data_IF_622886283193
#
_entry.id   IF_622886283193
#
_cell.length_a   1.000
_cell.length_b   1.000
_cell.length_c   1.000
_cell.angle_alpha   90.00
_cell.angle_beta   90.00
_cell.angle_gamma   90.00
#
_symmetry.space_group_name_H-M   'P 1'
#
loop_
_entity.id
_entity.type
_entity.pdbx_description
1 polymer ?
#
# COMPACT_ATOMS: atom_id res chain seq x y z
N UNK A 1 1.13 -11.65 -0.57
CA UNK A 1 1.75 -12.32 -0.97
C UNK A 1 3.00 -11.48 -1.11
N UNK A 2 4.02 -11.49 -1.55
CA UNK A 2 5.40 -10.58 -1.93
C UNK A 2 6.10 -11.59 -2.58
N UNK A 3 6.25 -10.38 -3.91
CA UNK A 3 7.55 -11.09 -5.03
C UNK A 3 8.33 -10.38 -4.80
N UNK A 4 9.62 -10.55 -5.51
CA UNK A 4 10.74 -10.09 -5.29
C UNK A 4 11.68 -10.57 -6.76
N UNK A 5 11.65 -10.02 -7.44
CA UNK A 5 12.62 -10.70 -8.84
C UNK A 5 13.69 -10.38 -8.58
N UNK A 6 15.11 -11.28 -8.57
CA UNK A 6 16.40 -11.04 -7.88
C UNK A 6 17.02 -11.32 -9.45
N UNK A 7 17.88 -10.26 -9.46
CA UNK A 7 18.72 -10.40 -10.91
C UNK A 7 20.52 -10.37 -10.60
N UNK A 8 21.42 -11.05 -10.78
CA UNK A 8 22.77 -11.08 -10.64
C UNK A 8 23.19 -10.58 -11.89
N UNK A 9 24.56 -9.52 -11.72
CA UNK A 9 25.00 -9.43 -12.82
C UNK A 9 26.26 -10.42 -13.52
N UNK A 10 26.11 -10.68 -14.87
CA UNK A 10 26.71 -11.54 -15.25
C UNK A 10 28.70 -11.66 -14.52
N UNK A 11 29.05 -11.36 -14.26
CA UNK A 11 30.50 -11.04 -13.23
C UNK A 11 30.35 -11.31 -12.01
N UNK A 12 28.81 -11.81 -11.43
CA UNK A 12 28.38 -12.23 -10.17
C UNK A 12 29.08 -11.33 -8.96
N UNK A 13 29.46 -9.37 -9.47
CA UNK A 13 29.60 -9.00 -8.54
C UNK A 13 28.72 -7.85 -7.98
N UNK A 14 27.31 -7.80 -8.53
CA UNK A 14 26.18 -7.23 -8.46
C UNK A 14 25.00 -8.05 -8.31
N UNK A 15 24.04 -7.48 -7.51
CA UNK A 15 22.64 -7.77 -8.05
C UNK A 15 21.52 -6.74 -7.53
N UNK A 16 20.59 -6.33 -8.64
CA UNK A 16 19.20 -5.89 -7.64
C UNK A 16 18.07 -6.66 -7.63
N UNK A 17 17.31 -6.53 -6.90
CA UNK A 17 16.44 -6.90 -6.07
C UNK A 17 14.87 -5.96 -6.46
N UNK A 18 14.18 -6.54 -7.38
CA UNK A 18 12.97 -5.66 -7.48
C UNK A 18 11.57 -6.21 -7.00
N UNK A 19 11.17 -5.10 -6.49
CA UNK A 19 9.98 -5.58 -5.09
C UNK A 19 8.91 -5.33 -5.93
N UNK A 20 8.14 -6.47 -6.81
CA UNK A 20 6.42 -6.26 -6.91
C UNK A 20 5.43 -6.24 -6.42
N UNK A 21 4.37 -5.15 -6.27
CA UNK A 21 3.29 -4.84 -5.24
C UNK A 21 2.53 -5.85 -5.49
N UNK A 22 1.61 -6.57 -4.79
CA UNK A 22 1.01 -7.42 -4.90
C UNK A 22 -0.83 -7.18 -5.51
N UNK A 23 -1.13 -5.63 -5.55
CA UNK A 23 -2.11 -5.37 -6.41
C UNK A 23 -1.52 -4.91 -7.50
N UNK A 24 -0.16 -4.32 -8.13
CA UNK A 24 -0.06 -4.13 -9.06
C UNK A 24 -0.75 -4.47 -10.53
N UNK A 25 -1.35 -3.93 -11.49
CA UNK A 25 -2.34 -4.07 -12.73
C UNK A 25 -1.07 -4.56 -13.50
N UNK A 26 -0.98 -5.73 -13.79
CA UNK A 26 -0.39 -6.30 -14.80
C UNK A 26 -1.06 -7.56 -15.96
N UNK A 27 -0.64 -7.37 -17.30
CA UNK A 27 -0.96 -8.38 -18.14
C UNK A 27 -0.21 -9.60 -17.78
N UNK A 28 -0.88 -10.80 -17.49
CA UNK A 28 -0.55 -11.75 -17.73
C UNK A 28 -0.55 -12.52 -18.93
N UNK A 29 0.43 -13.20 -19.73
CA UNK A 29 0.07 -13.49 -21.17
C UNK A 29 -0.63 -15.26 -20.81
N UNK A 30 -0.93 -15.95 -22.13
CA UNK A 30 -1.51 -16.62 -21.57
C UNK A 30 -0.28 -17.89 -21.51
N UNK A 31 -0.80 -19.06 -20.16
CA UNK A 31 0.16 -19.55 -19.13
C UNK A 31 -0.93 -20.82 -19.26
N UNK A 32 0.25 -21.96 -18.41
CA UNK A 32 -0.25 -23.19 -18.10
C UNK A 32 -0.24 -23.47 -16.46
N UNK A 33 -1.08 -23.20 -16.30
CA UNK A 33 -1.68 -23.67 -14.88
C UNK A 33 -1.40 -25.23 -14.26
N UNK A 34 -1.36 -25.34 -13.25
CA UNK A 34 -0.84 -26.58 -12.50
C UNK A 34 -1.51 -27.88 -12.79
N UNK A 35 -2.65 -27.83 -13.24
CA UNK A 35 -3.79 -28.70 -13.43
C UNK A 35 -3.36 -29.19 -14.75
N UNK A 36 -2.36 -28.07 -15.78
CA UNK A 36 -1.86 -28.51 -17.20
C UNK A 36 -3.20 -27.87 -17.90
N UNK A 37 -3.88 -27.29 -17.44
CA UNK A 37 -5.08 -26.42 -18.55
C UNK A 37 -4.42 -24.80 -18.84
N UNK A 38 -4.98 -24.13 -20.22
CA UNK A 38 -3.88 -22.97 -21.01
C UNK A 38 -4.87 -22.05 -20.24
N UNK A 39 -4.77 -20.99 -19.52
CA UNK A 39 -5.04 -19.61 -19.17
C UNK A 39 -4.92 -18.62 -20.53
N UNK A 40 -6.25 -17.86 -20.89
CA UNK A 40 -5.68 -17.24 -21.63
C UNK A 40 -5.21 -15.97 -20.96
N UNK A 41 -4.89 -14.67 -21.78
CA UNK A 41 -3.92 -13.53 -21.47
C UNK A 41 -5.29 -12.78 -20.45
N UNK A 42 -4.95 -12.08 -19.85
CA UNK A 42 -5.69 -11.57 -18.72
C UNK A 42 -4.72 -10.46 -18.46
N UNK A 43 -5.30 -9.33 -17.98
CA UNK A 43 -4.93 -7.68 -17.49
C UNK A 43 -5.67 -8.04 -15.90
N UNK A 44 -4.79 -7.93 -14.91
CA UNK A 44 -5.21 -8.45 -13.39
C UNK A 44 -4.02 -8.41 -12.85
N UNK A 45 -4.72 -8.09 -11.15
CA UNK A 45 -3.33 -7.97 -10.15
C UNK A 45 -2.39 -8.92 -10.13
N UNK A 46 -1.39 -8.44 -9.77
CA UNK A 46 -0.45 -9.49 -9.91
C UNK A 46 -0.25 -10.90 -8.85
N UNK A 47 -1.01 -10.58 -8.02
CA UNK A 47 -1.07 -11.70 -6.73
C UNK A 47 -2.15 -12.84 -7.47
N UNK A 48 -2.99 -12.48 -8.19
CA UNK A 48 -3.87 -13.36 -9.62
C UNK A 48 -3.14 -14.23 -10.20
N UNK A 49 -1.96 -13.80 -10.66
CA UNK A 49 -0.95 -14.49 -12.22
C UNK A 49 -0.94 -15.75 -10.97
N UNK A 50 -0.50 -15.74 -9.32
CA UNK A 50 -0.36 -17.15 -8.49
C UNK A 50 -0.97 -17.60 -8.14
N UNK A 51 -2.21 -16.95 -7.61
CA UNK A 51 -3.26 -17.09 -6.70
C UNK A 51 -4.52 -18.25 -8.16
N UNK A 52 -4.16 -17.98 -9.18
CA UNK A 52 -5.35 -18.10 -10.08
C UNK A 52 -4.35 -19.01 -10.96
N UNK A 53 -3.25 -18.72 -11.45
CA UNK A 53 -2.08 -19.32 -12.69
C UNK A 53 -1.29 -20.15 -12.05
N UNK A 54 -0.70 -19.84 -10.85
CA UNK A 54 0.03 -20.83 -9.98
C UNK A 54 1.58 -19.96 -11.06
N UNK A 55 2.97 -21.12 -10.26
CA UNK A 55 3.81 -20.64 -10.37
C UNK A 55 4.26 -19.71 -12.33
N UNK A 56 3.80 -20.67 -12.70
CA UNK A 56 4.56 -20.87 -14.49
C UNK A 56 3.60 -19.53 -14.92
N UNK A 57 2.20 -19.16 -14.38
CA UNK A 57 1.90 -17.49 -15.25
C UNK A 57 2.30 -16.75 -14.25
N UNK A 58 2.78 -16.04 -12.63
CA UNK A 58 3.69 -15.52 -12.47
C UNK A 58 5.03 -15.60 -12.85
N UNK A 59 5.46 -16.49 -13.73
CA UNK A 59 6.86 -16.13 -13.72
C UNK A 59 6.49 -15.63 -15.20
N UNK A 60 5.26 -15.86 -16.13
CA UNK A 60 5.08 -15.32 -17.75
C UNK A 60 4.95 -13.74 -17.26
N UNK A 61 3.79 -13.41 -16.52
CA UNK A 61 3.62 -11.99 -15.60
C UNK A 61 5.08 -11.39 -15.35
N UNK A 62 5.89 -11.88 -14.53
CA UNK A 62 7.04 -11.38 -14.69
C UNK A 62 7.65 -10.94 -15.82
N UNK A 63 8.13 -12.04 -16.46
CA UNK A 63 8.98 -11.89 -18.26
C UNK A 63 8.45 -10.76 -18.96
N UNK A 64 6.93 -10.53 -18.75
CA UNK A 64 5.96 -9.56 -19.92
C UNK A 64 6.43 -8.12 -19.54
N UNK A 65 6.66 -7.80 -17.74
CA UNK A 65 6.71 -6.87 -17.29
C UNK A 65 8.33 -6.22 -17.32
N UNK A 66 8.50 -7.25 -16.94
CA UNK A 66 10.14 -6.96 -16.93
C UNK A 66 11.31 -7.29 -18.10
N UNK A 67 10.92 -7.80 -19.27
CA UNK A 67 11.47 -7.99 -20.09
C UNK A 67 12.76 -9.28 -19.75
N UNK A 68 12.63 -9.33 -18.60
CA UNK A 68 13.74 -10.42 -17.80
C UNK A 68 13.38 -11.63 -18.71
N UNK A 69 14.70 -12.49 -18.81
CA UNK A 69 14.23 -14.16 -18.47
C UNK A 69 14.47 -14.50 -17.52
N UNK A 70 13.32 -15.46 -16.90
CA UNK A 70 13.45 -15.77 -15.38
C UNK A 70 14.06 -17.42 -15.73
N UNK A 71 14.76 -17.37 -14.96
CA UNK A 71 16.04 -18.66 -15.12
C UNK A 71 15.56 -19.63 -13.72
N UNK A 72 14.90 -19.06 -12.66
CA UNK A 72 14.87 -19.89 -11.75
C UNK A 72 13.47 -19.48 -10.74
N UNK A 73 12.67 -20.45 -10.35
CA UNK A 73 11.47 -19.54 -9.91
C UNK A 73 11.51 -20.44 -7.98
N UNK A 74 11.56 -19.40 -7.27
CA UNK A 74 11.42 -20.00 -5.49
C UNK A 74 9.84 -19.29 -5.36
N UNK A 75 9.34 -20.10 -5.10
CA UNK A 75 8.09 -19.51 -3.62
C UNK A 75 8.54 -20.02 -2.27
N UNK A 76 7.82 -19.28 -1.09
CA UNK A 76 8.25 -19.41 0.10
C UNK A 76 6.76 -18.91 0.36
N UNK A 77 5.80 -20.28 0.87
CA UNK A 77 4.79 -20.16 1.84
C UNK A 77 4.65 -19.14 2.99
N UNK A 78 4.66 -18.12 3.23
CA UNK A 78 4.59 -17.32 4.17
C UNK A 78 4.26 -17.70 5.63
N UNK A 79 2.83 -18.52 5.20
CA UNK A 79 2.13 -19.20 6.47
C UNK A 79 2.86 -20.46 7.48
N UNK A 80 3.82 -21.09 6.12
CA UNK A 80 4.83 -22.30 6.55
C UNK A 80 5.88 -21.46 7.31
N UNK A 81 6.54 -20.48 7.00
CA UNK A 81 8.03 -19.69 7.53
C UNK A 81 7.83 -19.49 9.12
N UNK A 82 7.27 -19.28 9.52
CA UNK A 82 7.48 -19.30 11.03
C UNK A 82 7.60 -21.32 11.57
N UNK A 83 6.79 -21.96 11.04
CA UNK A 83 7.52 -23.20 11.36
C UNK A 83 9.48 -23.56 11.38
N UNK A 84 9.45 -23.01 10.06
CA UNK A 84 11.08 -23.07 9.68
C UNK A 84 12.07 -22.79 11.11
N UNK A 85 11.28 -21.50 11.60
CA UNK A 85 12.04 -20.42 12.22
C UNK A 85 11.82 -21.15 14.00
N UNK A 86 10.93 -22.01 13.82
CA UNK A 86 10.61 -22.91 15.26
C UNK A 86 11.96 -24.12 14.97
N UNK A 87 11.69 -24.53 14.10
CA UNK A 87 12.44 -25.67 14.03
C UNK A 87 14.05 -25.46 14.16
N UNK A 88 14.23 -24.16 14.09
CA UNK A 88 15.75 -23.50 14.05
C UNK A 88 15.68 -23.60 16.01
N UNK A 89 14.77 -23.21 17.00
CA UNK A 89 14.66 -22.60 17.81
C UNK A 89 14.56 -20.90 18.13
N UNK A 90 14.24 -20.45 16.81
CA UNK A 90 13.71 -18.80 17.02
C UNK A 90 15.17 -18.77 16.13
N UNK A 91 15.38 -17.37 15.72
CA UNK A 91 15.96 -16.62 14.71
C UNK A 91 16.14 -14.87 14.81
N UNK A 92 17.24 -14.01 15.07
CA UNK A 92 17.57 -12.96 15.42
C UNK A 92 16.79 -11.91 14.09
N UNK A 93 15.95 -10.77 14.20
CA UNK A 93 15.82 -9.97 13.43
C UNK A 93 15.53 -8.72 13.64
N UNK A 94 16.23 -8.10 12.95
CA UNK A 94 16.11 -6.26 13.00
C UNK A 94 14.51 -5.98 12.55
N UNK A 95 14.07 -5.48 13.77
CA UNK A 95 12.62 -4.92 13.79
C UNK A 95 13.17 -3.45 13.40
N UNK A 96 12.48 -2.85 12.59
CA UNK A 96 12.41 -1.19 12.00
C UNK A 96 11.14 -0.89 11.93
N UNK A 97 10.49 -0.04 12.86
CA UNK A 97 9.31 0.25 12.64
C UNK A 97 8.73 1.11 11.62
N UNK A 98 7.51 0.49 11.10
CA UNK A 98 7.19 0.93 9.86
C UNK A 98 5.81 1.40 10.79
N UNK A 99 5.03 2.92 9.35
CA UNK A 99 4.12 3.16 10.13
C UNK A 99 2.68 2.15 10.66
N UNK A 100 3.11 1.13 9.60
CA UNK A 100 2.13 -0.33 10.00
C UNK A 100 2.50 -0.62 11.00
N UNK A 101 3.22 -1.05 11.48
CA UNK A 101 3.93 -1.74 12.86
C UNK A 101 3.68 -0.78 14.15
N UNK A 102 3.34 0.37 13.86
CA UNK A 102 3.88 1.86 14.69
C UNK A 102 1.67 1.79 15.14
N UNK A 103 1.46 1.35 14.50
CA UNK A 103 -0.34 1.50 14.41
C UNK A 103 -0.76 0.21 14.51
N UNK A 104 0.25 -0.91 15.14
CA UNK A 104 -0.51 -1.68 15.54
C UNK A 104 -0.94 -2.04 16.85
N UNK A 105 -2.23 -2.75 17.37
CA UNK A 105 -2.42 -2.25 19.16
C UNK A 105 -1.30 -3.12 19.90
N UNK A 106 0.04 -3.30 19.60
CA UNK A 106 1.16 -3.76 20.22
C UNK A 106 2.17 -3.74 19.36
N UNK A 107 2.75 -3.01 19.45
CA UNK A 107 3.57 -2.94 18.49
C UNK A 107 4.87 -3.87 18.88
N UNK A 108 5.55 -3.89 17.88
CA UNK A 108 7.24 -4.84 18.00
C UNK A 108 7.95 -3.91 18.81
N UNK A 109 8.38 -4.19 19.63
CA UNK A 109 9.76 -3.69 19.68
C UNK A 109 11.02 -3.28 18.92
N UNK A 110 11.42 -2.34 18.72
CA UNK A 110 11.56 -2.05 17.73
C UNK A 110 13.79 -2.25 18.00
N UNK A 111 14.55 -2.72 17.21
CA UNK A 111 15.56 -3.14 17.45
C UNK A 111 15.99 -4.77 17.09
N UNK A 112 16.83 -5.62 17.74
CA UNK A 112 17.17 -6.55 17.71
C UNK A 112 16.50 -7.62 18.69
N UNK A 113 16.05 -8.21 17.72
CA UNK A 113 14.38 -9.38 18.51
C UNK A 113 14.51 -11.09 18.13
N UNK A 114 14.46 -11.50 19.33
CA UNK A 114 14.70 -13.22 18.65
C UNK A 114 12.91 -13.49 18.59
N UNK A 115 12.87 -13.89 17.03
CA UNK A 115 11.53 -14.26 16.72
C UNK A 115 11.22 -15.86 16.98
N UNK A 116 10.83 -16.16 17.20
CA UNK A 116 9.65 -18.03 17.15
C UNK A 116 8.08 -17.88 16.98
N UNK A 117 7.70 -19.10 16.48
CA UNK A 117 6.12 -19.30 16.40
C UNK A 117 5.34 -18.19 16.24
N UNK A 118 4.64 -17.91 17.06
CA UNK A 118 3.48 -16.75 17.22
C UNK A 118 4.04 -15.28 17.05
N UNK A 119 5.44 -15.31 17.61
CA UNK A 119 5.89 -13.92 16.39
C UNK A 119 6.27 -13.83 15.62
N UNK A 120 6.68 -14.88 15.00
CA UNK A 120 7.27 -14.66 13.86
C UNK A 120 6.20 -14.81 12.72
N UNK A 121 5.16 -15.44 13.24
CA UNK A 121 3.67 -14.97 12.64
C UNK A 121 3.02 -13.22 12.46
N UNK A 122 3.22 -12.97 14.10
CA UNK A 122 2.73 -11.58 13.94
C UNK A 122 3.60 -10.74 13.00
N UNK A 123 5.13 -11.02 13.43
CA UNK A 123 5.52 -10.29 12.16
C UNK A 123 5.40 -10.27 10.98
N UNK A 124 4.99 -11.40 10.10
CA UNK A 124 4.27 -11.46 8.82
C UNK A 124 3.12 -10.81 8.27
N UNK A 125 2.52 -10.52 9.56
CA UNK A 125 0.70 -9.95 9.14
C UNK A 125 0.61 -8.75 8.87
N UNK A 126 -0.18 -8.36 7.66
CA UNK A 126 -0.34 -6.60 6.73
C UNK A 126 -0.89 -6.45 8.64
N UNK A 127 -0.27 -4.96 8.38
CA UNK A 127 -0.83 -4.28 9.03
C UNK A 127 -2.16 -3.57 8.88
N UNK A 128 -2.63 -2.53 9.46
CA UNK A 128 -3.89 -1.77 9.26
C UNK A 128 -4.34 -1.55 7.71
N UNK A 129 -4.93 -2.08 7.08
CA UNK A 129 -5.33 -2.02 5.76
C UNK A 129 -5.76 -0.92 5.09
N UNK A 130 -4.90 0.40 5.40
CA UNK A 130 -4.97 1.65 4.52
C UNK A 130 -3.63 2.08 4.80
N UNK A 131 -2.50 1.53 5.61
CA UNK A 131 -1.19 1.96 5.20
C UNK A 131 0.14 1.43 4.11
N UNK A 132 -0.27 0.22 4.19
CA UNK A 132 0.22 -0.97 3.16
C UNK A 132 -0.60 -1.60 2.26
N UNK A 133 -0.87 -0.70 1.27
CA UNK A 133 -1.36 -0.59 0.24
C UNK A 133 -1.17 -1.31 -0.73
N UNK A 134 0.41 -1.64 -0.81
CA UNK A 134 0.83 -1.94 -1.83
C UNK A 134 2.19 -3.30 -1.49
N UNK A 135 1.26 -3.57 -0.40
CA UNK A 135 1.92 -5.08 0.83
C UNK A 135 3.53 -4.66 0.48
N UNK A 136 3.68 -4.03 0.64
CA UNK A 136 5.78 -3.76 0.10
C UNK A 136 6.60 -3.95 1.94
N UNK A 137 5.87 -3.32 2.54
CA UNK A 137 5.99 -3.09 4.41
C UNK A 137 5.82 -4.99 4.64
N UNK A 138 5.22 -5.99 4.21
CA UNK A 138 4.84 -7.22 4.16
C UNK A 138 6.02 -7.93 3.62
N UNK A 139 6.31 -7.14 1.88
CA UNK A 139 7.04 -8.06 1.77
C UNK A 139 8.42 -7.74 2.10
N UNK A 140 8.82 -6.65 2.38
CA UNK A 140 10.41 -6.47 3.48
C UNK A 140 10.53 -7.24 4.83
N UNK A 141 9.31 -7.48 5.61
CA UNK A 141 8.99 -8.37 6.58
C UNK A 141 9.75 -9.65 6.73
N UNK A 142 8.88 -10.26 5.39
CA UNK A 142 9.13 -11.57 5.09
C UNK A 142 10.40 -11.61 4.12
N UNK A 143 10.92 -10.91 4.14
CA UNK A 143 12.31 -11.09 3.62
C UNK A 143 13.18 -10.77 4.42
N UNK A 144 13.27 -10.24 5.62
CA UNK A 144 14.06 -10.17 6.41
C UNK A 144 13.98 -11.16 7.45
N UNK A 145 12.61 -11.79 7.59
CA UNK A 145 12.65 -13.13 8.07
C UNK A 145 12.97 -14.14 7.43
N UNK A 146 13.19 -14.09 5.73
CA UNK A 146 13.69 -15.65 5.61
C UNK A 146 15.40 -15.12 5.32
N UNK A 147 15.97 -14.21 5.00
CA UNK A 147 16.68 -14.07 5.00
C UNK A 147 17.77 -14.44 6.14
N UNK A 148 17.20 -13.67 8.05
CA UNK A 148 17.47 -14.27 8.97
C UNK A 148 17.54 -15.89 9.17
N UNK A 149 16.26 -16.29 8.69
CA UNK A 149 16.16 -18.06 9.05
C UNK A 149 17.28 -18.68 7.98
N UNK A 150 17.16 -18.12 6.96
CA UNK A 150 18.52 -19.06 5.66
C UNK A 150 19.78 -18.60 6.57
N UNK A 151 19.73 -17.85 7.52
CA UNK A 151 21.41 -17.59 8.12
C UNK A 151 21.63 -18.30 9.03
N UNK A 152 20.39 -18.21 10.31
CA UNK A 152 20.26 -19.07 10.77
C UNK A 152 20.93 -20.57 10.74
N UNK A 153 20.28 -21.33 9.90
CA UNK A 153 20.07 -22.28 9.06
C UNK A 153 21.28 -22.87 8.48
N UNK A 154 21.83 -21.83 7.67
CA UNK A 154 23.63 -22.20 7.51
C UNK A 154 24.83 -22.54 8.60
N UNK A 155 24.39 -21.77 10.17
CA UNK A 155 25.12 -21.48 10.96
C UNK A 155 25.79 -23.12 11.55
N UNK A 156 26.83 -22.65 11.84
CA UNK A 156 27.89 -23.99 12.25
C UNK A 156 27.00 -24.73 13.44
N UNK A 157 26.63 -24.39 14.21
CA UNK A 157 25.47 -24.46 15.18
C UNK A 157 24.42 -25.20 14.88
N UNK A 158 23.46 -24.93 13.78
CA UNK A 158 22.58 -25.69 13.03
C UNK A 158 23.27 -26.95 11.90
N UNK A 159 24.57 -26.80 11.21
CA UNK A 159 25.31 -27.99 10.57
C UNK A 159 25.49 -29.28 11.53
N UNK A 160 26.06 -28.67 12.62
CA UNK A 160 26.63 -29.52 13.00
C UNK A 160 25.64 -30.62 13.72
N UNK A 161 24.45 -29.94 14.24
CA UNK A 161 23.06 -30.44 15.10
C UNK A 161 22.29 -31.38 13.70
N UNK A 162 22.49 -32.90 13.84
CA UNK A 162 21.87 -33.42 12.69
C UNK A 162 20.31 -33.57 12.94
N UNK A 163 19.95 -33.54 14.42
CA UNK A 163 18.58 -33.20 14.74
C UNK A 163 17.92 -31.97 13.94
N UNK A 164 18.59 -30.97 14.44
CA UNK A 164 17.83 -29.75 14.36
C UNK A 164 18.11 -29.10 12.63
N UNK A 165 18.94 -30.16 11.76
CA UNK A 165 19.22 -29.61 10.66
C UNK A 165 17.80 -30.72 9.29
N UNK A 166 18.11 -31.96 10.26
CA UNK A 166 16.54 -32.68 9.60
C UNK A 166 15.20 -32.20 9.69
N UNK A 167 15.03 -31.67 11.07
CA UNK A 167 13.61 -31.26 11.38
C UNK A 167 13.51 -29.68 10.53
N UNK A 168 15.04 -28.69 10.39
CA UNK A 168 14.41 -27.98 9.49
C UNK A 168 14.41 -28.45 8.23
N UNK A 169 14.69 -28.72 8.08
CA UNK A 169 14.64 -29.87 5.98
C UNK A 169 13.93 -30.14 6.06
N UNK A 170 12.58 -30.89 7.15
CA UNK A 170 11.83 -31.00 6.74
C UNK A 170 10.31 -29.91 6.64
N UNK A 171 10.74 -29.17 7.53
CA UNK A 171 9.65 -28.28 7.44
C UNK A 171 10.29 -26.86 5.95
N UNK A 172 11.10 -26.77 5.76
CA UNK A 172 11.71 -26.17 4.74
C UNK A 172 10.94 -27.03 3.04
N UNK A 173 11.04 -27.88 3.00
CA UNK A 173 10.59 -29.12 1.88
C UNK A 173 8.96 -29.20 1.83
N UNK A 174 8.13 -28.57 3.05
CA UNK A 174 6.72 -28.12 3.07
C UNK A 174 6.67 -26.49 2.83
N UNK A 175 7.48 -25.74 3.10
CA UNK A 175 7.38 -24.46 2.70
C UNK A 175 7.92 -24.07 1.45
N UNK A 176 8.61 -24.10 0.85
CA UNK A 176 9.17 -24.00 -0.65
C UNK A 176 8.58 -24.84 -1.45
N UNK A 177 8.55 -23.93 -2.15
CA UNK A 177 8.38 -24.20 -4.05
C UNK A 177 8.97 -24.02 -4.93
N UNK A 178 10.19 -24.93 -5.60
CA UNK A 178 10.46 -24.37 -6.90
C UNK A 178 10.48 -24.38 -7.76
N UNK A 179 11.11 -23.90 -9.17
CA UNK A 179 10.96 -24.75 -10.52
C UNK A 179 11.89 -26.25 -10.65
N UNK A 180 11.03 -26.93 -11.71
CA UNK A 180 11.08 -28.17 -11.99
C UNK A 180 12.80 -28.23 -12.88
N UNK A 181 13.39 -27.15 -12.84
CA UNK A 181 14.85 -26.83 -13.20
C UNK A 181 15.52 -26.41 -12.17
N UNK A 182 15.50 -26.08 -10.89
CA UNK A 182 15.97 -25.23 -9.88
C UNK A 182 16.77 -26.64 -8.55
N UNK A 183 18.12 -26.87 -8.99
CA UNK A 183 18.70 -27.41 -7.97
C UNK A 183 18.70 -27.02 -6.95
N UNK A 184 19.20 -27.59 -5.89
CA UNK A 184 19.76 -27.23 -4.76
C UNK A 184 21.05 -26.69 -4.69
N UNK A 185 22.22 -27.42 -5.99
CA UNK A 185 22.94 -26.60 -5.79
C UNK A 185 23.37 -25.44 -6.69
N UNK A 186 22.12 -25.03 -7.82
CA UNK A 186 21.75 -23.09 -7.45
C UNK A 186 21.28 -22.96 -6.54
N UNK A 187 20.49 -23.10 -5.87
CA UNK A 187 20.34 -22.50 -4.38
C UNK A 187 21.42 -21.83 -3.44
N UNK A 188 22.45 -23.11 -3.83
CA UNK A 188 23.48 -22.47 -3.20
C UNK A 188 24.11 -21.96 -3.56
N UNK A 189 24.59 -21.76 -4.70
CA UNK A 189 25.19 -20.95 -5.81
C UNK A 189 24.81 -19.62 -5.85
N UNK A 190 23.43 -19.37 -5.93
CA UNK A 190 22.74 -18.45 -5.33
C UNK A 190 23.18 -17.50 -4.13
N UNK A 191 23.06 -18.49 -3.22
CA UNK A 191 23.19 -18.31 -1.49
C UNK A 191 24.55 -17.45 -1.57
N UNK A 192 25.74 -18.07 -1.86
CA UNK A 192 27.13 -17.89 -2.21
C UNK A 192 27.23 -16.64 -2.63
N UNK A 193 26.98 -16.36 -4.02
CA UNK A 193 26.72 -15.12 -4.54
C UNK A 193 25.84 -13.96 -4.19
N UNK A 194 25.23 -14.47 -3.61
CA UNK A 194 24.37 -13.12 -2.50
C UNK A 194 25.24 -12.92 -1.57
N UNK A 195 25.49 -13.87 -0.86
CA UNK A 195 26.46 -13.70 0.62
C UNK A 195 28.19 -13.02 0.65
N UNK A 196 28.48 -13.12 -0.41
CA UNK A 196 29.48 -12.46 -1.12
C UNK A 196 29.77 -11.29 -1.52
N UNK A 197 28.86 -10.59 -1.72
CA UNK A 197 28.29 -9.45 -2.37
C UNK A 197 28.37 -8.53 -0.98
N UNK A 198 28.62 -7.22 -0.80
CA UNK A 198 28.71 -6.16 0.06
C UNK A 198 27.73 -5.71 -0.42
N UNK A 199 26.98 -4.68 1.26
CA UNK A 199 25.87 -4.27 0.94
C UNK A 199 25.98 -3.29 -0.03
N UNK A 200 26.86 -2.29 -0.55
CA UNK A 200 26.61 -1.38 -2.09
C UNK A 200 26.25 -2.15 -3.21
N UNK A 201 27.01 -3.61 -3.52
CA UNK A 201 26.61 -4.27 -4.30
C UNK A 201 24.99 -4.64 -4.61
N UNK A 202 24.67 -4.71 -3.23
CA UNK A 202 23.16 -5.02 -3.59
C UNK A 202 21.97 -4.09 -3.36
N UNK A 203 21.99 -3.36 -4.79
CA UNK A 203 20.34 -2.69 -4.60
C UNK A 203 19.20 -3.19 -4.72
N UNK A 204 18.17 -2.28 -3.85
CA UNK A 204 16.91 -2.69 -3.91
C UNK A 204 16.39 -1.67 -4.18
N UNK A 205 14.88 -1.98 -5.07
CA UNK A 205 14.80 -1.27 -5.71
C UNK A 205 12.87 -1.37 -5.55
N UNK A 206 12.08 -0.64 -6.05
CA UNK A 206 10.34 -0.76 -5.78
C UNK A 206 10.18 -0.38 -7.27
N UNK A 207 9.23 -1.08 -7.73
CA UNK A 207 8.56 -0.55 -8.94
C UNK A 207 7.89 0.93 -9.00
N UNK A 208 7.95 1.79 -9.59
CA UNK A 208 7.53 3.07 -9.61
C UNK A 208 5.90 3.10 -9.97
N UNK A 209 4.98 3.97 -9.48
CA UNK A 209 3.78 3.84 -9.47
C UNK A 209 3.48 5.20 -9.84
N UNK A 210 2.28 4.75 -10.76
CA UNK A 210 1.60 6.06 -11.24
C UNK A 210 0.34 6.39 -10.53
N UNK A 211 -0.32 5.68 -10.19
CA UNK A 211 -1.36 5.35 -9.45
C UNK A 211 -1.97 4.60 -8.77
N UNK A 212 -1.97 5.15 -7.48
CA UNK A 212 -3.00 3.99 -6.05
C UNK A 212 -3.96 3.98 -6.34
N UNK A 213 -4.68 3.04 -5.60
CA UNK A 213 -6.30 2.62 -5.26
C UNK A 213 -7.15 2.95 -7.23
N UNK A 214 -6.52 2.59 -7.91
CA UNK A 214 -7.67 2.45 -9.21
C UNK A 214 -8.25 1.58 -9.21
N UNK A 215 -9.70 1.84 -9.28
CA UNK A 215 -10.67 0.79 -9.42
C UNK A 215 -11.35 0.80 -11.41
N UNK A 216 -10.86 -0.12 -11.40
CA UNK A 216 -11.33 -0.72 -13.04
C UNK A 216 -13.04 -0.40 -12.84
N UNK A 217 -13.50 -0.35 -14.23
CA UNK A 217 -15.24 -0.27 -13.98
C UNK A 217 -15.52 -1.66 -14.25
N UNK A 218 -16.70 -1.45 -13.01
CA UNK A 218 -17.83 -3.11 -13.03
C UNK A 218 -16.41 -3.75 -12.03
N UNK A 219 -15.63 -3.16 -10.77
CA UNK A 219 -15.12 -4.02 -10.02
C UNK A 219 -14.68 -2.47 -9.10
N UNK A 220 -14.82 -3.52 -7.62
CA UNK A 220 -14.61 -2.77 -6.44
C UNK A 220 -13.32 -2.91 -5.84
N UNK A 221 -12.25 -3.79 -6.36
CA UNK A 221 -11.09 -3.91 -5.82
C UNK A 221 -10.48 -2.28 -6.25
N UNK A 222 -9.14 -2.05 -5.45
CA UNK A 222 -8.29 -1.46 -5.92
C UNK A 222 -7.08 -1.83 -6.44
N UNK A 223 -6.23 -0.81 -7.28
CA UNK A 223 -5.22 -1.61 -7.99
C UNK A 223 -4.33 -0.59 -7.90
N UNK A 224 -3.12 -0.90 -7.91
CA UNK A 224 -1.84 -0.39 -7.93
C UNK A 224 -1.75 0.29 -9.37
N UNK A 225 -1.56 1.09 -10.35
CA UNK A 225 -0.77 1.38 -11.84
C UNK A 225 0.42 1.59 -11.78
N UNK A 226 1.33 0.67 -12.24
CA UNK A 226 2.85 1.26 -12.48
C UNK A 226 2.81 2.39 -13.49
N UNK A 227 4.41 3.12 -13.49
CA UNK A 227 4.40 3.80 -14.54
C UNK A 227 5.30 3.17 -15.20
N UNK A 228 4.83 2.68 -16.44
CA UNK A 228 4.88 2.36 -17.49
C UNK A 228 6.54 2.36 -17.94
N UNK A 229 6.77 4.17 -18.21
CA UNK A 229 8.45 4.08 -18.70
C UNK A 229 8.73 4.05 -17.50
N UNK A 230 9.15 4.56 -16.44
CA UNK A 230 10.14 4.39 -15.38
C UNK A 230 10.06 3.04 -14.87
N UNK A 231 9.17 2.43 -15.09
CA UNK A 231 9.17 0.90 -14.92
C UNK A 231 10.12 -0.13 -15.69
N UNK A 232 10.21 0.45 -16.99
CA UNK A 232 10.81 0.22 -18.87
C UNK A 232 12.17 0.69 -18.22
N UNK A 233 12.32 1.67 -18.14
CA UNK A 233 13.75 2.37 -17.73
C UNK A 233 14.18 1.72 -16.53
N UNK A 234 13.97 1.23 -15.69
CA UNK A 234 14.18 0.74 -14.28
C UNK A 234 14.85 -0.78 -14.65
N UNK A 235 14.38 -1.50 -15.42
CA UNK A 235 14.58 -3.03 -15.62
C UNK A 235 15.14 -3.20 -17.07
N UNK A 236 15.15 -1.90 -18.01
CA UNK A 236 16.94 -1.99 -18.93
C UNK A 236 17.97 -1.85 -17.96
N UNK A 237 17.87 -0.72 -17.46
CA UNK A 237 19.26 -0.63 -16.18
C UNK A 237 19.42 -2.06 -15.38
N UNK A 238 18.93 -3.03 -15.24
CA UNK A 238 18.70 -3.87 -14.77
C UNK A 238 19.32 -4.61 -15.47
N UNK A 239 19.10 -5.37 -16.82
CA UNK A 239 18.98 -5.86 -17.97
C UNK A 239 20.60 -5.86 -18.53
N UNK A 240 20.98 -4.44 -18.71
CA UNK A 240 22.03 -4.10 -18.75
C UNK A 240 23.13 -4.49 -17.64
N UNK A 241 22.97 -4.55 -16.69
CA UNK A 241 23.89 -4.83 -15.10
C UNK A 241 24.16 -3.32 -14.93
N UNK A 242 23.48 -2.35 -15.33
CA UNK A 242 24.10 -0.82 -14.43
C UNK A 242 23.36 -0.70 -13.51
N UNK A 243 23.96 0.30 -12.33
CA UNK A 243 23.28 0.82 -11.00
C UNK A 243 22.25 1.23 -11.69
N UNK A 244 20.96 0.93 -10.73
CA UNK A 244 19.67 1.59 -10.79
C UNK A 244 19.82 2.90 -10.24
N UNK A 245 19.04 3.84 -11.00
CA UNK A 245 19.22 4.64 -10.30
C UNK A 245 18.94 5.46 -8.87
N UNK A 246 19.65 6.35 -8.28
CA UNK A 246 19.47 6.58 -6.71
C UNK A 246 18.27 6.98 -6.64
N UNK A 247 17.30 7.63 -7.25
CA UNK A 247 15.84 8.20 -7.61
C UNK A 247 14.90 6.81 -7.20
N UNK A 248 15.03 5.30 -7.61
CA UNK A 248 14.50 4.66 -8.18
C UNK A 248 15.03 3.36 -7.01
N UNK A 249 15.79 3.70 -6.22
CA UNK A 249 16.13 3.03 -4.89
C UNK A 249 15.22 2.70 -4.05
N UNK A 250 14.64 1.34 -3.57
CA UNK A 250 14.14 1.56 -2.19
C UNK A 250 14.76 1.97 -0.86
N UNK A 251 14.62 3.53 -0.47
CA UNK A 251 14.65 3.46 1.16
C UNK A 251 14.35 2.34 1.73
N UNK A 252 14.98 1.80 2.80
CA UNK A 252 14.50 1.48 3.76
C UNK A 252 13.65 1.63 4.76
N UNK A 253 12.29 1.31 5.00
CA UNK A 253 11.72 2.24 5.39
C UNK A 253 10.61 3.12 5.04
N UNK A 254 11.07 3.52 3.85
CA UNK A 254 10.29 4.70 2.92
C UNK A 254 9.03 3.92 3.14
N UNK A 255 7.76 4.52 3.38
CA UNK A 255 6.50 4.24 2.96
C UNK A 255 6.85 4.79 1.81
N UNK A 256 5.95 4.00 0.53
CA UNK A 256 5.92 4.81 -0.72
C UNK A 256 5.70 6.29 -0.83
N UNK A 257 6.32 7.65 -1.01
CA UNK A 257 5.99 8.40 -1.52
C UNK A 257 4.19 8.03 -1.65
N UNK A 258 3.66 9.04 -0.64
CA UNK A 258 2.50 8.93 -0.88
C UNK A 258 2.26 9.68 -2.40
N UNK A 259 1.35 9.42 -3.64
CA UNK A 259 1.57 9.89 -4.37
C UNK A 259 1.92 11.82 -4.35
N UNK A 260 2.55 12.39 -5.47
CA UNK A 260 2.92 13.65 -5.01
C UNK A 260 1.86 14.65 -4.93
N UNK A 261 1.41 15.30 -4.29
CA UNK A 261 0.23 15.64 -4.12
C UNK A 261 0.63 16.33 -5.26
N UNK A 262 0.27 17.39 -6.08
CA UNK A 262 -0.22 18.05 -7.15
C UNK A 262 0.10 19.33 -5.98
N UNK A 263 1.41 20.62 -6.24
CA UNK A 263 1.42 20.90 -5.33
C UNK A 263 0.82 21.42 -4.54
N UNK A 264 1.21 20.95 -3.35
CA UNK A 264 -0.08 20.92 -2.06
C UNK A 264 0.10 22.55 -2.28
N UNK A 265 -1.40 23.10 -2.02
CA UNK A 265 -1.27 24.45 -1.77
C UNK A 265 -0.87 24.79 -0.37
N UNK A 266 0.24 25.69 -0.19
CA UNK A 266 0.76 25.82 1.20
C UNK A 266 0.87 25.22 2.48
N UNK A 267 1.18 24.76 3.16
CA UNK A 267 0.74 23.96 4.67
C UNK A 267 -0.28 24.97 5.22
N UNK A 268 -2.03 24.90 4.86
CA UNK A 268 -2.49 25.73 5.63
C UNK A 268 -2.71 25.11 6.90
N UNK A 269 -2.26 25.83 7.80
CA UNK A 269 -2.30 25.27 9.38
C UNK A 269 -3.79 25.03 9.39
N UNK A 270 -4.27 23.82 10.00
CA UNK A 270 -5.53 23.06 9.82
C UNK A 270 -6.37 23.95 11.56
N UNK A 271 -6.29 24.39 11.71
CA UNK A 271 -6.36 25.38 12.99
C UNK A 271 -6.86 27.21 12.50
N UNK A 272 -6.44 26.88 10.95
CA UNK A 272 -6.80 28.02 10.14
C UNK A 272 -8.22 28.02 9.57
N UNK A 273 -9.52 28.47 9.50
CA UNK A 273 -10.71 28.16 8.61
C UNK A 273 -10.73 28.68 7.49
N UNK A 274 -10.06 28.02 6.26
CA UNK A 274 -10.36 28.94 4.77
C UNK A 274 -11.28 30.06 4.88
N UNK A 275 -11.16 30.91 4.32
CA UNK A 275 -12.64 31.69 4.38
C UNK A 275 -13.30 31.14 3.22
N UNK A 276 -14.60 30.83 3.29
CA UNK A 276 -15.68 30.67 2.44
C UNK A 276 -15.71 31.75 1.62
N UNK A 277 -15.03 30.89 -0.02
CA UNK A 277 -15.58 31.85 -0.97
C UNK A 277 -16.34 32.09 -2.19
N UNK A 278 -17.48 31.15 -2.02
CA UNK A 278 -18.53 30.93 -2.51
C UNK A 278 -20.27 31.32 -1.97
N UNK A 279 -20.84 32.22 -2.03
CA UNK A 279 -22.37 32.63 -1.80
C UNK A 279 -23.31 31.41 -1.55
N UNK A 280 -23.83 31.04 -0.79
CA UNK A 280 -25.06 29.93 -0.98
C UNK A 280 -25.85 30.37 -2.19
N UNK A 281 -26.04 31.92 -2.71
CA UNK A 281 -27.07 32.06 -3.72
C UNK A 281 -26.49 31.47 -4.76
N UNK A 282 -25.41 31.41 -5.31
CA UNK A 282 -24.21 30.72 -6.40
C UNK A 282 -24.17 29.13 -6.21
N UNK A 283 -24.56 28.43 -5.24
CA UNK A 283 -24.59 27.24 -5.16
C UNK A 283 -25.82 26.71 -5.26
N UNK A 284 -26.21 25.91 -6.49
CA UNK A 284 -27.25 24.77 -6.44
C UNK A 284 -26.59 23.19 -6.36
N UNK A 285 -28.06 22.58 -4.97
CA UNK A 285 -27.42 21.88 -4.28
C UNK A 285 -28.03 20.37 -4.63
N UNK A 286 -28.23 19.44 -5.33
CA UNK A 286 -28.99 18.34 -5.20
C UNK A 286 -28.90 17.32 -3.60
N UNK A 287 -30.02 17.64 -3.31
CA UNK A 287 -30.15 16.63 -1.57
C UNK A 287 -30.90 15.58 -2.36
N UNK A 288 -30.07 14.31 -0.91
CA UNK A 288 -30.14 12.97 -1.72
C UNK A 288 -30.58 12.39 -0.04
N UNK A 289 -31.34 11.32 0.12
CA UNK A 289 -31.74 10.58 1.66
C UNK A 289 -31.07 9.54 1.71
N UNK A 290 -30.09 9.44 2.67
CA UNK A 290 -28.91 7.91 2.93
C UNK A 290 -30.11 7.50 4.19
N UNK A 291 -30.33 7.53 4.63
CA UNK A 291 -31.38 7.51 6.13
C UNK A 291 -32.64 6.56 5.92
N UNK A 292 -32.77 6.23 6.93
CA UNK A 292 -34.38 5.41 6.39
C UNK A 292 -35.39 6.24 7.31
N UNK A 293 -35.24 7.65 7.18
CA UNK A 293 -36.62 8.61 7.58
C UNK A 293 -37.12 9.42 6.18
N UNK A 294 -38.62 8.85 6.41
CA UNK A 294 -38.76 9.74 5.42
C UNK A 294 -38.99 11.24 5.25
N UNK A 295 -38.77 12.02 3.69
CA UNK A 295 -39.03 13.03 3.85
C UNK A 295 -37.60 13.82 4.99
N UNK A 296 -36.64 12.96 4.58
CA UNK A 296 -35.34 14.46 5.32
C UNK A 296 -35.28 14.93 4.24
N UNK A 297 -34.44 14.73 2.89
CA UNK A 297 -34.27 15.44 1.96
C UNK A 297 -34.71 16.36 1.71
N UNK A 298 -36.31 16.46 1.69
CA UNK A 298 -37.19 17.46 1.32
C UNK A 298 -37.01 18.37 2.84
N UNK A 299 -37.21 18.32 4.03
CA UNK A 299 -36.71 19.03 4.95
C UNK A 299 -35.74 19.81 5.34
N UNK A 300 -34.49 19.11 4.69
CA UNK A 300 -33.09 19.84 4.37
C UNK A 300 -32.98 20.65 3.47
N UNK A 301 -33.50 20.06 2.18
CA UNK A 301 -33.72 20.76 0.89
C UNK A 301 -34.55 22.49 1.72
N UNK A 302 -35.50 22.49 1.87
CA UNK A 302 -36.40 23.53 2.50
C UNK A 302 -35.28 24.57 3.77
N UNK A 303 -34.29 23.24 4.34
CA UNK A 303 -33.87 24.14 5.65
C UNK A 303 -32.46 25.34 4.72
N UNK A 304 -31.78 24.22 3.89
CA UNK A 304 -30.50 24.78 2.70
C UNK A 304 -31.36 26.24 1.82
N UNK A 305 -32.56 25.46 1.36
CA UNK A 305 -33.13 27.21 1.06
C UNK A 305 -33.38 28.10 1.53
N UNK A 306 -33.91 28.10 2.95
CA UNK A 306 -33.87 28.83 4.14
C UNK A 306 -32.47 30.12 4.49
N UNK A 307 -31.57 29.21 3.88
CA UNK A 307 -30.18 30.02 3.67
C UNK A 307 -29.76 30.22 2.65
N UNK A 308 -30.72 30.44 1.79
CA UNK A 308 -30.66 31.07 0.19
C UNK A 308 -29.70 30.28 -0.74
N UNK A 309 -29.49 28.76 -0.68
CA UNK A 309 -29.03 28.19 -1.49
C UNK A 309 -29.70 27.19 -2.19
N UNK A 310 -29.33 27.46 -3.88
CA UNK A 310 -30.21 26.91 -4.57
C UNK A 310 -30.78 25.36 -4.73
N UNK A 311 -31.85 25.33 -4.95
CA UNK A 311 -31.74 23.43 -4.57
C UNK A 311 -32.30 22.97 -6.65
N UNK A 312 -31.39 21.89 -6.42
CA UNK A 312 -31.58 20.88 -7.48
C UNK A 312 -32.74 19.65 -7.38
N UNK A 313 -32.22 18.41 -7.72
CA UNK A 313 -32.73 17.02 -7.03
C UNK A 313 -32.99 17.13 -5.90
N UNK A 314 -34.44 16.68 -5.46
CA UNK A 314 -34.36 15.78 -4.02
C UNK A 314 -35.01 14.85 -4.18
N UNK A 315 -34.20 13.74 -3.61
CA UNK A 315 -34.60 12.15 -3.67
C UNK A 315 -33.86 11.79 -2.64
N UNK A 316 -33.45 10.37 -3.03
CA UNK A 316 -33.36 9.22 -1.93
C UNK A 316 -32.58 8.61 -2.73
N UNK A 317 -30.93 8.41 -1.80
CA UNK A 317 -29.76 7.53 -2.06
C UNK A 317 -30.26 6.18 -2.12
N UNK A 318 -29.15 5.50 -3.50
CA UNK A 318 -29.29 3.95 -4.32
C UNK A 318 -29.02 3.42 -2.71
N UNK A 319 -27.84 3.70 -2.00
CA UNK A 319 -26.71 3.14 -1.27
C UNK A 319 -27.00 3.36 0.08
N UNK A 320 -25.90 2.71 0.89
CA UNK A 320 -25.85 3.30 2.65
C UNK A 320 -24.80 4.07 2.51
N UNK A 321 -25.15 5.10 3.37
CA UNK A 321 -24.23 5.82 3.66
C UNK A 321 -23.69 5.59 5.36
N UNK A 322 -22.86 6.29 5.63
CA UNK A 322 -22.41 6.17 7.35
C UNK A 322 -22.33 6.91 7.86
N UNK A 323 -22.14 8.42 7.31
CA UNK A 323 -22.43 9.61 7.48
C UNK A 323 -23.17 10.54 6.54
N UNK A 324 -23.37 11.65 6.64
CA UNK A 324 -23.04 12.76 5.54
C UNK A 324 -22.23 13.28 4.92
N UNK A 325 -22.32 13.40 3.53
CA UNK A 325 -20.98 12.97 2.53
C UNK A 325 -21.84 14.65 1.63
N UNK A 326 -20.89 15.72 1.43
CA UNK A 326 -20.82 16.60 0.25
C UNK A 326 -20.27 15.57 -0.60
N UNK A 327 -20.65 15.21 -2.16
CA UNK A 327 -20.16 15.02 -3.11
C UNK A 327 -19.89 16.37 -3.70
N UNK A 328 -18.92 16.33 -4.94
CA UNK A 328 -18.77 17.32 -5.95
C UNK A 328 -17.88 17.47 -6.95
N UNK A 329 -18.59 18.26 -7.73
CA UNK A 329 -17.09 18.00 -9.56
C UNK A 329 -16.25 18.26 -9.04
N UNK A 330 -14.80 18.54 -10.09
CA UNK A 330 -13.42 18.86 -9.89
C UNK A 330 -13.34 19.98 -10.08
N UNK A 331 -14.53 20.95 -10.67
CA UNK A 331 -14.35 22.66 -10.28
C UNK A 331 -15.29 23.21 -8.90
N UNK A 332 -15.68 22.15 -8.21
CA UNK A 332 -16.95 22.49 -7.09
C UNK A 332 -16.76 22.48 -6.18
N UNK A 333 -15.23 22.43 -5.67
CA UNK A 333 -14.72 22.26 -4.13
C UNK A 333 -15.08 23.12 -3.38
N UNK A 334 -14.89 24.69 -3.79
CA UNK A 334 -15.46 25.93 -2.75
C UNK A 334 -16.84 26.00 -2.50
N UNK A 335 -17.93 25.75 -3.37
CA UNK A 335 -19.16 25.68 -3.76
C UNK A 335 -19.11 24.13 -2.20
N UNK A 336 -18.54 23.56 -2.80
CA UNK A 336 -18.70 21.89 -1.77
C UNK A 336 -18.28 22.36 -0.43
N UNK A 337 -17.21 23.22 -0.21
CA UNK A 337 -17.19 23.63 1.54
C UNK A 337 -17.90 24.81 1.77
N UNK A 338 -18.69 25.12 1.07
CA UNK A 338 -19.71 26.00 1.33
C UNK A 338 -20.75 25.36 1.96
N UNK A 339 -21.40 24.39 1.94
CA UNK A 339 -22.85 23.58 1.43
C UNK A 339 -21.85 22.77 2.93
N UNK A 340 -21.05 22.04 3.06
CA UNK A 340 -20.40 21.74 3.76
C UNK A 340 -20.05 22.00 5.32
N UNK A 341 -19.91 23.68 5.73
CA UNK A 341 -20.50 24.50 6.55
C UNK A 341 -21.50 24.77 7.31
N UNK A 342 -22.77 24.29 6.25
CA UNK A 342 -23.88 24.82 6.35
C UNK A 342 -24.40 23.27 7.16
N UNK A 343 -23.62 22.24 6.63
CA UNK A 343 -24.22 20.70 7.39
C UNK A 343 -23.10 20.12 8.43
N UNK A 344 -22.71 20.87 9.47
CA UNK A 344 -22.04 20.48 10.27
C UNK A 344 -21.82 18.68 10.81
N UNK A 345 -20.62 18.08 10.51
CA UNK A 345 -20.41 16.86 10.27
C UNK A 345 -20.48 16.13 8.68
N UNK A 346 -20.91 16.76 8.18
CA UNK A 346 -20.68 16.34 6.28
C UNK A 346 -19.41 16.55 6.12
N UNK A 347 -18.94 15.39 5.04
CA UNK A 347 -17.70 14.68 4.71
C UNK A 347 -17.49 15.34 3.19
N UNK A 348 -16.34 16.31 3.00
CA UNK A 348 -16.37 16.67 1.44
C UNK A 348 -15.32 15.08 0.11
N UNK A 349 -16.29 14.37 -0.72
CA UNK A 349 -16.07 13.41 -1.10
C UNK A 349 -15.73 14.31 -2.85
N UNK A 350 -14.51 14.13 -3.48
CA UNK A 350 -14.48 14.53 -4.74
C UNK A 350 -15.51 12.95 -5.64
N UNK A 351 -15.66 14.06 -7.06
CA UNK A 351 -16.88 12.77 -7.75
C UNK A 351 -17.16 13.41 -9.01
N UNK A 352 -16.07 12.81 -10.15
CA UNK A 352 -15.77 12.85 -11.54
C UNK A 352 -17.51 13.01 -12.67
N UNK A 353 -18.24 12.22 -11.79
CA UNK A 353 -19.62 11.81 -12.05
C UNK A 353 -21.01 13.17 -11.87
N UNK A 354 -20.26 14.05 -11.47
CA UNK A 354 -21.14 15.28 -10.64
C UNK A 354 -20.64 16.63 -11.83
N UNK A 355 -20.00 16.31 -12.25
CA UNK A 355 -19.29 17.79 -13.32
C UNK A 355 -19.36 18.80 -12.45
N UNK A 356 -19.46 19.90 -12.89
CA UNK A 356 -19.56 21.22 -11.76
C UNK A 356 -20.37 21.29 -10.83
N UNK A 357 -21.38 20.39 -10.69
CA UNK A 357 -22.29 19.76 -9.42
C UNK A 357 -22.09 19.91 -8.37
N UNK A 358 -22.50 20.00 -7.20
CA UNK A 358 -22.66 19.86 -5.67
C UNK A 358 -23.73 18.96 -5.48
N UNK A 359 -23.67 17.56 -4.69
CA UNK A 359 -24.43 17.08 -3.96
C UNK A 359 -24.55 17.01 -3.09
N UNK A 360 -25.37 16.81 -2.03
CA UNK A 360 -25.44 16.37 -0.76
C UNK A 360 -26.24 15.04 -0.27
N UNK A 361 -25.15 14.28 0.16
CA UNK A 361 -26.25 12.92 0.67
C UNK A 361 -26.54 13.01 2.47
N UNK A 362 -27.89 12.72 3.24
CA UNK A 362 -27.71 13.01 4.43
C UNK A 362 -27.58 11.54 4.68
N UNK A 363 -26.56 11.11 5.80
CA UNK A 363 -26.21 10.06 6.92
C UNK A 363 -26.98 10.30 7.79
N UNK A 364 -26.56 8.92 8.66
CA UNK A 364 -26.83 9.09 10.16
C UNK A 364 -26.64 10.12 10.80
N UNK A 365 -26.37 11.11 11.85
CA UNK A 365 -25.86 12.00 12.89
C UNK A 365 -26.32 12.92 12.20
N UNK A 366 -26.80 13.41 10.87
CA UNK A 366 -27.43 15.14 10.83
C UNK A 366 -28.07 15.56 11.71
N UNK A 367 -27.53 16.81 12.35
CA UNK A 367 -28.49 16.45 13.29
C UNK A 367 -29.46 18.41 12.45
N UNK A 368 -28.58 19.44 12.05
CA UNK A 368 -28.98 20.37 11.85
C UNK A 368 -28.72 21.22 10.38
N UNK A 369 -29.28 22.15 9.46
CA UNK A 369 -28.86 22.96 8.54
C UNK A 369 -28.38 24.44 9.51
N UNK A 370 -27.26 24.94 9.56
CA UNK A 370 -26.90 25.94 10.48
C UNK A 370 -26.36 27.23 9.15
N UNK A 371 -26.25 28.34 9.94
CA UNK A 371 -26.16 29.60 8.94
C UNK A 371 -24.41 29.77 8.75
N UNK A 372 -24.38 30.48 7.46
CA UNK A 372 -23.26 30.22 6.34
C UNK A 372 -22.51 31.58 6.57
N UNK A 373 -21.20 31.95 7.16
CA UNK A 373 -21.10 33.66 7.29
C UNK A 373 -20.09 33.48 5.72
N UNK A 374 -19.73 34.70 4.78
CA UNK A 374 -18.82 34.37 3.66
C UNK A 374 -18.11 35.89 4.06
N UNK A 375 -16.86 35.32 4.13
CA UNK A 375 -16.02 36.84 4.60
C UNK A 375 -14.33 36.26 4.80
N UNK A 376 -13.60 37.26 5.31
CA UNK A 376 -12.77 37.06 5.28
C UNK A 376 -12.53 36.82 6.95
N UNK A 377 -11.52 36.12 7.67
CA UNK A 377 -11.49 35.73 8.93
C UNK A 377 -11.28 37.06 9.77
N UNK A 378 -12.20 37.20 11.02
CA UNK A 378 -11.93 38.28 11.90
C UNK A 378 -9.95 37.98 12.46
N UNK A 379 -9.27 38.99 12.51
CA UNK A 379 -8.00 38.42 13.16
C UNK A 379 -8.41 38.28 14.72
N UNK A 380 -8.26 36.87 14.95
CA UNK A 380 -8.20 36.44 16.16
C UNK A 380 -6.91 37.24 17.00
N UNK A 381 -7.44 37.64 18.30
CA UNK A 381 -6.64 38.27 19.53
C UNK A 381 -6.16 37.33 19.77
N UNK A 382 -4.49 36.70 19.64
CA UNK A 382 -3.69 35.89 20.18
C UNK A 382 -3.84 36.14 21.59
N UNK A 383 -4.26 34.99 22.33
CA UNK A 383 -3.68 34.95 23.84
C UNK A 383 -2.75 34.37 24.08
N UNK A 384 -1.75 34.81 25.01
CA UNK A 384 -0.12 34.55 25.36
C UNK A 384 -0.09 33.23 25.26
N UNK A 385 0.74 32.59 24.52
CA UNK A 385 1.58 31.33 24.10
C UNK A 385 2.04 30.75 25.56
N UNK A 386 1.07 29.33 25.34
CA UNK A 386 0.96 28.18 26.01
C UNK A 386 2.52 27.35 25.39
N UNK A 387 3.48 27.39 26.34
CA UNK A 387 5.14 26.92 26.29
C UNK A 387 5.02 25.61 24.95
N UNK A 388 5.92 26.03 24.06
CA UNK A 388 6.24 25.04 22.85
C UNK A 388 6.22 23.72 23.96
N UNK A 389 5.52 22.84 23.10
CA UNK A 389 5.76 21.83 23.22
C UNK A 389 7.05 21.36 22.55
N UNK A 390 8.14 20.41 23.33
CA UNK A 390 9.37 20.23 23.10
C UNK A 390 9.20 19.09 21.64
N UNK A 391 9.84 19.40 20.77
CA UNK A 391 10.01 18.26 19.32
C UNK A 391 10.04 17.21 19.89
N UNK A 392 9.02 16.28 19.55
CA UNK A 392 8.84 14.74 19.49
C UNK A 392 10.39 14.13 19.24
N UNK A 393 10.77 13.51 20.12
CA UNK A 393 12.16 13.33 19.60
C UNK A 393 12.34 12.35 18.82
N UNK A 394 13.01 12.67 17.17
CA UNK A 394 13.53 12.09 16.38
C UNK A 394 13.71 10.85 16.80
N UNK A 395 12.72 9.85 16.11
CA UNK A 395 12.96 8.08 16.10
C UNK A 395 14.55 8.49 16.06
N UNK A 396 15.02 7.71 17.08
CA UNK A 396 16.81 7.21 17.30
C UNK A 396 16.71 5.93 16.22
N UNK A 397 17.77 6.04 15.46
CA UNK A 397 17.93 5.04 14.65
C UNK A 397 18.10 4.12 14.75
N UNK A 398 17.35 3.53 14.42
CA UNK A 398 17.04 1.98 15.07
C UNK A 398 18.69 1.00 14.77
N UNK A 399 19.35 0.96 15.84
CA UNK A 399 20.78 0.24 14.99
C UNK A 399 21.15 -1.20 15.67
N UNK A 400 20.92 -2.36 14.09
CA UNK A 400 20.62 -3.43 14.45
C UNK A 400 22.16 -4.11 14.31
#
# INVERSE_FOLDING_TARGET
MATLVVSVSAEGDRAALVSVPPTALVDTPACRTPDGTLRDPVTEAFASSLLEGGPACTVRAVQQLSGLRIDHYLGVDLARLPGMVDALGGVPVCIVPTAATAAAATPPPAGPSELSGDAASGFLQPGDGGVDVTGAAVAERAQRLLTSTMRAAMSADTLLDPVALTRFLSRASDALTVDEQTTLGDLRALAATLGDLSGDAVQRAELPVAQVGYVPAGTEQGYVVLDASATRTLFDEVIDGVRVPEELLAVPGAALPAPEPEPAPEPVDPSVPEPLTAAPGEITVDVLNGTATSGLAATVADALRGQGFGIGTVGNETGTVTESVVRYGPEALDRARTVAAAVPGAVLQPSDALGDGVQLVIGPGYSAVVPVEIGAPEPVEVAPEAAAAAPAPEAAAVRC
#
